data_IF_955385826652
#
_entry.id   IF_955385826652
#
_cell.length_a   1.000
_cell.length_b   1.000
_cell.length_c   1.000
_cell.angle_alpha   90.00
_cell.angle_beta   90.00
_cell.angle_gamma   90.00
#
_symmetry.space_group_name_H-M   'P 1'
#
loop_
_entity.id
_entity.type
_entity.pdbx_description
1 polymer ?
#
# COMPACT_ATOMS: atom_id res chain seq x y z
N UNK A 1 10.16 -34.53 -29.27
CA UNK A 1 10.46 -32.74 -28.95
C UNK A 1 9.54 -32.00 -30.05
N UNK A 2 8.68 -31.32 -29.25
CA UNK A 2 7.33 -30.30 -30.10
C UNK A 2 7.46 -28.96 -28.75
N UNK A 3 8.22 -28.24 -29.02
CA UNK A 3 8.42 -26.92 -28.09
C UNK A 3 6.66 -26.65 -26.80
N UNK A 4 7.88 -26.16 -25.85
CA UNK A 4 7.18 -25.50 -25.05
C UNK A 4 7.06 -24.16 -25.39
N UNK A 5 7.17 -23.49 -25.65
CA UNK A 5 7.00 -22.27 -26.25
C UNK A 5 5.58 -21.63 -26.05
N UNK A 6 5.01 -20.74 -24.74
CA UNK A 6 5.93 -19.55 -24.53
C UNK A 6 5.63 -18.81 -23.15
N UNK A 7 6.66 -18.33 -22.43
CA UNK A 7 6.40 -17.53 -21.46
C UNK A 7 5.12 -16.73 -21.44
N UNK A 8 4.98 -17.09 -19.62
CA UNK A 8 4.33 -15.97 -18.62
C UNK A 8 4.67 -14.40 -19.10
N UNK A 9 3.35 -13.64 -19.00
CA UNK A 9 3.61 -12.22 -19.38
C UNK A 9 2.24 -11.87 -18.88
N UNK A 10 1.78 -11.61 -17.44
CA UNK A 10 0.80 -10.45 -16.92
C UNK A 10 1.69 -9.11 -17.75
N UNK A 11 1.28 -8.69 -18.99
CA UNK A 11 1.78 -7.75 -19.51
C UNK A 11 0.62 -6.96 -19.13
N UNK A 12 1.33 -5.88 -18.24
CA UNK A 12 0.11 -4.61 -17.76
C UNK A 12 1.33 -3.76 -17.13
N UNK A 13 2.53 -3.49 -17.68
CA UNK A 13 3.05 -1.67 -17.02
C UNK A 13 2.20 -0.51 -17.40
N UNK A 14 1.29 -0.64 -17.26
CA UNK A 14 0.58 0.80 -17.09
C UNK A 14 0.89 1.55 -16.44
N UNK A 15 0.71 2.87 -16.61
CA UNK A 15 1.65 4.15 -15.59
C UNK A 15 1.80 3.59 -14.22
N UNK A 16 2.74 3.35 -14.01
CA UNK A 16 2.88 2.98 -12.47
C UNK A 16 2.45 4.11 -11.74
N UNK A 17 1.10 4.17 -11.14
CA UNK A 17 0.60 4.86 -10.71
C UNK A 17 1.57 4.48 -9.50
N UNK A 18 2.41 4.88 -8.66
CA UNK A 18 3.05 4.94 -7.80
C UNK A 18 1.61 4.45 -6.36
N UNK A 19 1.96 2.82 -6.80
CA UNK A 19 0.57 2.48 -5.53
C UNK A 19 1.08 2.44 -4.18
N UNK A 20 0.26 3.43 -3.76
CA UNK A 20 0.63 3.58 -1.86
C UNK A 20 -0.13 2.44 -1.73
N UNK A 21 0.06 1.64 -0.94
CA UNK A 21 0.20 0.49 0.27
C UNK A 21 0.37 1.09 1.56
N UNK A 22 -0.70 1.48 2.27
CA UNK A 22 -0.52 2.01 3.77
C UNK A 22 -0.74 0.47 4.03
N UNK A 23 0.18 0.48 5.05
CA UNK A 23 0.45 -1.01 6.38
C UNK A 23 0.08 -0.05 7.64
N UNK A 24 -0.80 -0.48 8.55
CA UNK A 24 -1.16 -0.64 9.81
C UNK A 24 0.37 -1.05 10.67
N UNK A 25 1.09 -0.31 11.39
CA UNK A 25 1.94 -0.64 12.27
C UNK A 25 1.38 -0.78 13.85
N UNK A 26 1.13 -1.83 14.52
CA UNK A 26 0.71 -1.41 16.44
C UNK A 26 1.61 -1.93 16.92
N UNK A 27 1.69 -0.64 17.62
CA UNK A 27 2.55 -0.60 18.76
C UNK A 27 2.15 -0.17 20.25
N UNK A 28 1.84 -1.61 20.56
CA UNK A 28 1.02 -1.65 21.93
C UNK A 28 -0.41 -1.13 21.87
N UNK A 29 -0.84 0.05 22.51
CA UNK A 29 -2.24 0.68 22.36
C UNK A 29 -2.31 1.82 21.67
N UNK A 30 -1.08 2.10 20.68
CA UNK A 30 -1.03 2.70 19.55
C UNK A 30 -1.11 2.25 18.23
N UNK A 31 -1.64 2.48 17.10
CA UNK A 31 -1.29 1.97 15.85
C UNK A 31 -0.91 3.00 14.82
N UNK A 32 0.37 3.06 14.09
CA UNK A 32 0.28 4.33 12.96
C UNK A 32 0.36 4.12 11.61
N UNK A 33 -0.10 4.21 10.54
CA UNK A 33 -0.22 3.78 9.29
C UNK A 33 1.07 4.04 8.69
N UNK A 34 1.98 3.52 8.11
CA UNK A 34 2.65 3.70 7.31
C UNK A 34 2.53 3.31 5.81
N UNK A 35 3.07 3.78 4.59
CA UNK A 35 2.85 4.23 3.33
C UNK A 35 4.15 3.63 2.79
N UNK A 36 4.14 2.45 1.89
CA UNK A 36 5.15 2.04 1.09
C UNK A 36 5.95 2.91 0.14
N UNK A 37 5.67 4.31 0.23
CA UNK A 37 5.97 5.42 -0.68
C UNK A 37 6.82 6.45 0.67
N UNK A 38 6.99 6.08 1.67
CA UNK A 38 7.98 6.42 2.27
C UNK A 38 7.24 7.68 4.36
N UNK A 39 5.46 7.63 3.51
CA UNK A 39 4.54 8.64 4.82
C UNK A 39 4.63 7.78 5.69
N UNK A 40 4.71 8.45 7.13
CA UNK A 40 4.22 7.80 7.88
C UNK A 40 3.43 8.79 9.15
N UNK A 41 2.08 8.14 9.22
CA UNK A 41 0.89 9.23 9.84
C UNK A 41 1.24 9.12 11.27
N UNK A 42 0.25 9.56 12.08
CA UNK A 42 0.56 10.10 13.13
C UNK A 42 0.26 8.94 14.04
N UNK A 43 0.52 8.30 14.98
CA UNK A 43 0.55 7.56 16.16
C UNK A 43 -1.16 7.89 16.75
N UNK A 44 -2.18 6.85 16.41
CA UNK A 44 -3.34 7.26 17.28
C UNK A 44 -3.67 5.94 17.89
N UNK A 45 -4.14 5.96 18.96
CA UNK A 45 -5.42 5.25 20.18
C UNK A 45 -6.25 4.55 19.10
N UNK A 46 -7.25 5.43 18.78
CA UNK A 46 -8.30 4.57 17.42
C UNK A 46 -7.94 4.08 15.81
N UNK A 47 -7.69 2.80 16.42
CA UNK A 47 -7.69 1.77 15.24
C UNK A 47 -8.33 2.12 13.92
N UNK A 48 -9.85 2.52 14.16
CA UNK A 48 -10.30 3.46 13.09
C UNK A 48 -10.21 4.31 12.16
N UNK A 49 -9.70 5.09 13.44
CA UNK A 49 -8.81 6.57 13.19
C UNK A 49 -7.69 6.10 11.98
N UNK A 50 -6.76 5.68 12.84
CA UNK A 50 -5.73 4.94 11.71
C UNK A 50 -5.98 4.31 10.44
N UNK A 51 -7.08 3.92 10.28
CA UNK A 51 -7.23 3.49 9.24
C UNK A 51 -7.72 3.75 8.05
N UNK A 52 -8.66 4.90 8.83
CA UNK A 52 -9.51 5.94 7.50
C UNK A 52 -8.05 7.00 7.18
N UNK A 53 -7.11 7.21 8.16
CA UNK A 53 -6.25 8.41 7.72
C UNK A 53 -5.40 7.40 6.40
N UNK A 54 -5.08 6.13 6.78
CA UNK A 54 -4.48 5.62 5.85
C UNK A 54 -5.50 5.37 4.57
N UNK A 55 -6.24 5.30 4.26
CA UNK A 55 -7.23 4.87 2.78
C UNK A 55 -7.46 6.44 2.14
N UNK A 56 -7.16 7.29 3.30
CA UNK A 56 -7.32 8.90 2.66
C UNK A 56 -6.29 8.99 2.37
N UNK A 57 -4.95 8.82 2.90
CA UNK A 57 -3.87 8.86 2.18
C UNK A 57 -3.48 8.06 0.59
N UNK A 58 -3.92 6.35 0.33
CA UNK A 58 -4.19 6.08 -0.89
C UNK A 58 -4.74 6.74 -1.87
N UNK A 59 -5.71 7.49 -1.19
CA UNK A 59 -6.80 7.94 -1.78
C UNK A 59 -6.47 9.08 -2.89
N UNK A 60 -5.57 9.67 -2.07
CA UNK A 60 -5.16 10.87 -2.30
C UNK A 60 -3.36 10.76 -3.58
N UNK A 61 -3.62 10.83 -4.32
CA UNK A 61 -2.62 10.92 -5.39
C UNK A 61 -1.53 12.41 -5.03
N UNK A 62 -0.47 11.94 -4.36
CA UNK A 62 0.83 13.27 -4.49
C UNK A 62 1.74 12.94 -5.43
#
# INVERSE_FOLDING_TARGET
MRDQCENEEPSAVGPALVRHQVTLNERGPFVAPECSCGWYGPARRSRPLARSEGAAHEAAPS
#
